data_IF_844364812267
#
_entry.id   IF_844364812267
#
_cell.length_a   1.000
_cell.length_b   1.000
_cell.length_c   1.000
_cell.angle_alpha   90.00
_cell.angle_beta   90.00
_cell.angle_gamma   90.00
#
_symmetry.space_group_name_H-M   'P 1'
#
loop_
_entity.id
_entity.type
_entity.pdbx_description
1 polymer ?
#
# COMPACT_ATOMS: atom_id res chain seq x y z
N UNK A 1 8.91 -2.01 1.41
CA UNK A 1 8.03 -1.83 0.90
C UNK A 1 7.98 -0.38 1.43
N UNK A 2 6.62 -0.60 2.18
CA UNK A 2 6.19 0.70 2.51
C UNK A 2 7.00 1.96 3.28
N UNK A 3 7.81 2.04 3.61
CA UNK A 3 9.03 2.91 3.95
C UNK A 3 9.46 3.76 2.62
N UNK A 4 10.22 2.69 1.73
CA UNK A 4 10.55 3.19 0.59
C UNK A 4 9.68 4.43 -0.34
N UNK A 5 8.31 3.36 -0.09
CA UNK A 5 7.28 4.73 -0.79
C UNK A 5 6.63 5.79 -0.34
N UNK A 6 6.79 5.85 1.26
CA UNK A 6 7.08 7.03 1.84
C UNK A 6 8.11 7.37 1.46
N UNK A 7 9.18 7.50 1.27
CA UNK A 7 10.69 8.04 0.86
C UNK A 7 10.19 8.69 -0.72
N UNK A 8 9.46 8.07 -1.28
CA UNK A 8 9.09 8.79 -2.90
C UNK A 8 7.90 9.74 -3.01
N UNK A 9 7.07 9.50 -2.35
CA UNK A 9 6.16 10.73 -1.77
C UNK A 9 6.68 11.58 -1.06
N UNK A 10 7.61 11.94 -0.37
CA UNK A 10 8.61 13.05 0.42
C UNK A 10 9.00 13.16 -0.72
N UNK A 11 9.77 13.12 -1.64
CA UNK A 11 10.18 13.72 -2.81
C UNK A 11 9.51 14.63 -3.95
N UNK A 12 8.00 13.18 -3.93
CA UNK A 12 7.14 14.58 -4.62
C UNK A 12 6.15 15.47 -4.31
N UNK A 13 6.39 15.11 -2.77
CA UNK A 13 5.81 16.44 -2.38
C UNK A 13 6.67 17.91 -2.66
N UNK A 14 7.95 17.81 -2.54
CA UNK A 14 8.54 19.19 -3.12
C UNK A 14 8.00 19.19 -4.70
N UNK A 15 7.35 18.47 -5.18
CA UNK A 15 6.85 18.49 -6.73
C UNK A 15 5.12 19.08 -6.48
N UNK A 16 4.69 19.08 -5.35
CA UNK A 16 3.63 19.35 -4.80
C UNK A 16 2.43 17.96 -4.60
N UNK A 17 2.67 16.99 -4.81
CA UNK A 17 1.99 15.92 -4.60
C UNK A 17 1.62 15.61 -3.19
N UNK A 18 0.38 16.26 -2.37
CA UNK A 18 0.51 16.38 -1.20
C UNK A 18 -1.41 15.58 -0.90
N UNK A 19 -0.73 14.97 0.20
CA UNK A 19 -1.92 13.99 0.84
C UNK A 19 -2.94 14.87 2.37
N UNK A 20 -3.89 15.08 2.44
CA UNK A 20 -5.01 15.40 3.23
C UNK A 20 -4.80 14.91 4.78
N UNK A 21 -4.78 15.79 5.70
CA UNK A 21 -4.58 14.78 7.19
C UNK A 21 -5.83 13.99 7.81
N UNK A 22 -7.15 14.27 6.69
CA UNK A 22 -8.26 13.51 6.94
C UNK A 22 -8.51 11.87 6.01
N UNK A 23 -7.18 12.19 4.91
CA UNK A 23 -7.18 10.45 3.76
C UNK A 23 -5.95 9.91 5.23
N UNK A 24 -4.94 10.65 5.09
CA UNK A 24 -3.40 10.23 5.88
C UNK A 24 -4.27 9.29 7.32
N UNK A 25 -5.09 9.76 8.12
CA UNK A 25 -6.12 9.16 9.21
C UNK A 25 -6.86 8.41 8.86
N UNK A 26 -7.50 8.37 7.79
CA UNK A 26 -8.50 7.51 7.31
C UNK A 26 -7.60 6.02 7.09
N UNK A 27 -6.83 6.32 6.21
CA UNK A 27 -5.76 5.26 5.86
C UNK A 27 -5.11 4.47 6.95
N UNK A 28 -4.48 5.07 7.95
CA UNK A 28 -4.02 4.90 9.04
C UNK A 28 -4.99 3.61 10.06
N UNK A 29 -6.31 4.17 10.15
CA UNK A 29 -7.16 3.43 10.46
C UNK A 29 -7.27 2.19 10.08
N UNK A 30 -7.18 2.05 8.67
CA UNK A 30 -7.56 0.85 7.90
C UNK A 30 -6.22 0.02 7.95
N UNK A 31 -5.37 0.24 7.68
CA UNK A 31 -3.86 -0.24 8.23
C UNK A 31 -3.99 -0.80 9.31
N UNK A 32 -3.87 -0.48 10.51
CA UNK A 32 -4.55 -0.81 11.84
C UNK A 32 -5.34 -2.00 11.37
N UNK A 33 -6.41 -1.73 11.35
CA UNK A 33 -7.84 -2.91 11.34
C UNK A 33 -7.16 -3.73 10.13
N UNK A 34 -6.35 -3.92 9.45
CA UNK A 34 -5.83 -4.60 7.91
C UNK A 34 -5.01 -5.25 9.12
N UNK A 35 -3.94 -4.80 10.02
CA UNK A 35 -2.87 -5.74 10.89
C UNK A 35 -3.89 -6.62 11.58
N UNK A 36 -4.39 -5.94 12.08
CA UNK A 36 -5.32 -6.71 13.16
C UNK A 36 -5.87 -7.87 12.80
N UNK A 37 -6.46 -8.04 11.52
CA UNK A 37 -7.06 -8.97 11.01
C UNK A 37 -5.88 -10.04 10.47
N UNK A 38 -4.89 -9.71 10.22
CA UNK A 38 -3.91 -10.20 9.93
C UNK A 38 -3.34 -11.26 11.46
N UNK A 39 -3.20 -10.83 12.66
CA UNK A 39 -2.87 -11.34 13.37
C UNK A 39 -4.10 -12.45 13.92
N UNK A 40 -5.17 -12.47 13.53
CA UNK A 40 -6.08 -13.43 13.72
C UNK A 40 -6.02 -14.58 13.21
N UNK A 41 -5.05 -14.82 11.93
CA UNK A 41 -4.70 -16.21 11.09
C UNK A 41 -4.63 -16.81 11.31
N UNK A 42 -4.81 -18.08 11.92
CA UNK A 42 -4.68 -19.05 12.24
C UNK A 42 -3.36 -20.08 12.08
N UNK A 43 -2.92 -20.66 12.32
CA UNK A 43 -1.72 -22.09 12.31
C UNK A 43 -2.82 -23.34 11.74
N UNK A 44 -1.66 -23.84 10.98
CA UNK A 44 -1.94 -25.28 10.15
C UNK A 44 -1.97 -26.52 11.17
N UNK A 45 -3.20 -27.69 11.96
CA UNK A 45 -2.88 -28.24 12.56
C UNK A 45 -1.88 -29.57 12.41
N UNK A 46 -1.37 -29.71 11.20
CA UNK A 46 -0.52 -30.69 10.85
C UNK A 46 1.30 -29.58 10.16
N UNK A 47 1.79 -30.36 10.93
CA UNK A 47 3.75 -29.80 10.56
C UNK A 47 4.19 -29.55 9.56
N UNK A 48 4.42 -29.18 8.76
CA UNK A 48 4.88 -28.37 7.89
C UNK A 48 6.38 -29.52 7.83
N UNK A 49 6.79 -30.24 6.87
CA UNK A 49 8.74 -30.78 6.77
C UNK A 49 9.33 -29.58 6.11
N UNK A 50 8.83 -28.40 5.47
CA UNK A 50 9.72 -27.26 5.17
C UNK A 50 9.87 -26.47 6.75
N UNK A 51 10.95 -25.85 6.71
CA UNK A 51 11.17 -25.06 7.57
C UNK A 51 10.84 -23.59 7.05
N UNK A 52 10.28 -22.83 8.61
CA UNK A 52 10.45 -21.66 8.60
C UNK A 52 11.45 -20.76 7.69
N UNK A 53 11.73 -19.76 7.13
CA UNK A 53 12.70 -19.14 6.31
C UNK A 53 13.34 -18.20 8.11
N UNK A 54 14.70 -18.65 8.22
CA UNK A 54 15.57 -18.52 9.28
C UNK A 54 15.83 -17.00 9.27
N UNK A 55 15.35 -15.94 9.13
CA UNK A 55 15.48 -14.26 9.11
C UNK A 55 14.45 -13.81 8.48
N UNK A 56 13.76 -12.80 9.01
CA UNK A 56 12.76 -11.93 7.89
C UNK A 56 13.42 -11.10 6.80
N UNK A 57 15.24 -11.07 7.09
CA UNK A 57 15.58 -10.61 5.49
C UNK A 57 16.69 -11.29 4.82
N UNK A 58 15.48 -12.37 4.53
CA UNK A 58 16.61 -13.81 3.88
C UNK A 58 16.75 -13.30 2.42
N UNK A 59 16.97 -13.58 1.62
CA UNK A 59 17.36 -13.28 0.09
C UNK A 59 16.20 -12.96 -0.20
N UNK A 60 15.75 -14.22 -0.48
CA UNK A 60 14.07 -14.28 -0.95
C UNK A 60 13.17 -13.26 -0.67
N UNK A 61 13.31 -13.01 0.71
CA UNK A 61 12.48 -12.07 1.39
C UNK A 61 13.05 -10.28 0.95
N UNK A 62 14.23 -10.29 0.59
CA UNK A 62 15.32 -8.68 0.36
C UNK A 62 14.49 -9.34 -1.27
N UNK A 63 14.68 -9.79 -2.09
CA UNK A 63 14.27 -9.41 -3.35
C UNK A 63 13.25 -9.32 -3.63
N UNK A 64 12.10 -10.47 -2.82
CA UNK A 64 10.83 -9.66 -3.16
C UNK A 64 10.20 -8.65 -2.64
N UNK A 65 11.01 -8.05 -1.17
CA UNK A 65 10.67 -6.21 -0.69
C UNK A 65 10.89 -5.57 -2.09
N UNK A 66 12.26 -5.91 -2.85
CA UNK A 66 12.94 -5.25 -3.85
C UNK A 66 12.25 -4.61 -4.96
N UNK A 67 11.69 -5.86 -5.61
CA UNK A 67 10.61 -6.11 -6.74
C UNK A 67 9.28 -5.67 -6.19
N UNK A 68 8.51 -5.93 -4.95
CA UNK A 68 7.65 -4.91 -4.91
C UNK A 68 7.78 -3.47 -4.82
N UNK A 69 8.84 -3.04 -4.07
CA UNK A 69 9.14 -2.00 -4.47
C UNK A 69 8.90 -1.29 -5.61
N UNK A 70 10.37 -1.55 -6.61
CA UNK A 70 10.10 -1.15 -8.12
C UNK A 70 8.80 -1.02 -8.58
N UNK A 71 7.62 -2.04 -8.46
CA UNK A 71 6.60 -2.05 -9.11
C UNK A 71 5.49 -1.39 -8.49
N UNK A 72 5.78 -0.52 -7.53
CA UNK A 72 4.89 0.17 -6.80
C UNK A 72 5.65 1.71 -7.22
N UNK A 73 6.92 1.58 -7.10
CA UNK A 73 7.84 2.85 -7.73
C UNK A 73 7.34 3.17 -8.65
N UNK A 74 7.40 2.27 -9.85
CA UNK A 74 7.15 2.67 -11.14
C UNK A 74 5.49 2.92 -11.27
N UNK A 75 4.84 1.71 -10.65
CA UNK A 75 2.87 2.52 -10.92
C UNK A 75 2.82 3.80 -10.13
N UNK A 76 3.21 4.42 -9.18
CA UNK A 76 3.17 5.92 -8.73
C UNK A 76 3.85 7.24 -9.70
N UNK A 77 4.92 6.49 -10.02
CA UNK A 77 5.01 7.15 -11.20
C UNK A 77 4.58 7.59 -12.67
N UNK A 78 4.10 6.09 -13.23
CA UNK A 78 3.15 6.74 -13.95
C UNK A 78 2.18 7.06 -13.90
N UNK A 79 1.15 7.06 -12.76
CA UNK A 79 0.07 7.66 -12.16
C UNK A 79 0.43 9.33 -12.05
N UNK A 80 1.40 9.75 -11.78
CA UNK A 80 2.07 11.32 -11.33
C UNK A 80 2.39 11.52 -13.46
N UNK A 81 2.48 11.07 -14.18
CA UNK A 81 3.16 11.31 -15.06
C UNK A 81 1.59 11.47 -16.00
N UNK A 82 0.74 10.51 -15.75
CA UNK A 82 -0.51 10.53 -16.57
C UNK A 82 -1.11 11.60 -15.44
N UNK A 83 -1.24 11.99 -14.30
CA UNK A 83 -1.87 13.05 -14.15
C UNK A 83 -1.20 14.51 -14.49
N UNK A 84 -0.44 14.71 -14.85
CA UNK A 84 -0.23 15.83 -14.93
C UNK A 84 -0.89 16.74 -16.37
N UNK A 85 -1.19 16.24 -17.21
CA UNK A 85 -1.48 16.86 -18.20
C UNK A 85 -3.11 17.65 -17.51
N UNK A 86 -3.10 17.24 -16.92
CA UNK A 86 -4.54 17.61 -16.44
C UNK A 86 -4.76 18.67 -15.00
N UNK A 87 -3.20 18.95 -14.79
CA UNK A 87 -3.21 20.00 -13.51
C UNK A 87 -3.25 21.28 -13.95
N UNK A 88 -4.52 22.19 -13.39
CA UNK A 88 -5.05 23.47 -13.62
C UNK A 88 -3.37 23.95 -13.31
N UNK A 89 -2.50 24.82 -14.16
CA UNK A 89 -1.76 25.52 -13.97
C UNK A 89 -1.48 26.86 -12.70
N UNK A 90 -3.01 27.28 -12.73
CA UNK A 90 -3.06 28.06 -11.70
C UNK A 90 -3.39 27.29 -9.60
N UNK A 91 -3.11 26.33 -9.57
CA UNK A 91 -3.17 25.55 -8.77
C UNK A 91 -2.55 25.52 -7.86
N UNK A 92 -3.22 26.62 -6.39
CA UNK A 92 -1.65 26.44 -5.39
C UNK A 92 -1.18 25.39 -4.91
N UNK A 93 -1.69 23.88 -5.02
CA UNK A 93 -1.44 22.99 -4.63
C UNK A 93 0.08 22.70 -5.17
N UNK A 94 0.34 23.45 -5.96
CA UNK A 94 1.13 22.60 -7.26
C UNK A 94 2.76 23.59 -6.82
N UNK A 95 3.09 24.52 -5.67
CA UNK A 95 3.89 25.03 -4.97
C UNK A 95 4.29 24.20 -3.74
N UNK A 96 5.47 23.76 -3.48
CA UNK A 96 5.95 22.87 -2.40
C UNK A 96 4.90 23.89 -0.93
N UNK A 97 5.27 24.81 -0.95
CA UNK A 97 4.12 25.46 0.43
C UNK A 97 2.98 25.54 0.16
N UNK A 98 2.33 25.61 -1.32
CA UNK A 98 0.75 25.61 -0.85
C UNK A 98 0.09 24.81 -0.04
N UNK A 99 -1.03 24.80 0.33
CA UNK A 99 -1.87 24.39 1.00
C UNK A 99 -2.54 23.33 0.13
N UNK A 100 -3.01 22.19 1.04
CA UNK A 100 -3.52 20.78 0.18
C UNK A 100 -4.54 21.00 -0.71
N UNK A 101 -4.57 21.02 -1.82
CA UNK A 101 -6.19 21.11 -2.85
C UNK A 101 -5.91 19.96 -3.89
N UNK A 102 -7.64 19.25 -3.64
CA UNK A 102 -7.91 17.86 -4.36
C UNK A 102 -7.58 18.51 -5.51
N UNK A 103 -6.72 17.44 -6.30
CA UNK A 103 -6.60 17.76 -8.01
C UNK A 103 -6.54 16.24 -8.43
N UNK A 104 -6.38 16.59 -9.84
CA UNK A 104 -5.81 15.00 -10.24
C UNK A 104 -4.51 13.84 -10.16
N UNK A 105 -3.59 15.30 -9.42
CA UNK A 105 -2.21 14.43 -9.11
C UNK A 105 -2.29 14.13 -7.85
N UNK A 106 -2.97 14.74 -6.80
CA UNK A 106 -3.08 14.06 -5.21
C UNK A 106 -4.03 13.03 -5.27
N UNK A 107 -5.25 13.12 -6.03
CA UNK A 107 -5.39 11.93 -6.22
C UNK A 107 -5.11 10.25 -6.62
N UNK A 108 -4.86 10.59 -7.72
CA UNK A 108 -4.32 9.32 -8.08
C UNK A 108 -3.15 8.77 -7.41
N UNK A 109 -2.21 9.73 -6.85
CA UNK A 109 -0.74 10.09 -6.16
C UNK A 109 -1.51 8.77 -5.15
N UNK A 110 -3.00 9.36 -4.01
CA UNK A 110 -3.32 8.92 -2.99
C UNK A 110 -3.95 7.67 -3.00
N UNK A 111 -4.80 7.12 -4.58
CA UNK A 111 -5.12 6.19 -4.78
C UNK A 111 -4.73 4.98 -5.16
N UNK A 112 -3.25 5.10 -5.73
CA UNK A 112 -2.02 4.58 -6.22
C UNK A 112 -1.62 3.75 -4.79
N UNK A 113 -0.94 4.66 -3.58
CA UNK A 113 -0.66 4.40 -2.50
C UNK A 113 -1.54 3.48 -1.55
N UNK A 114 -2.53 4.17 -1.62
CA UNK A 114 -3.73 2.94 -0.43
C UNK A 114 -4.22 1.70 -1.74
N UNK A 115 -3.33 1.57 -2.85
CA UNK A 115 -3.75 0.42 -3.38
C UNK A 115 -2.46 -0.59 -3.46
N UNK A 116 -1.42 0.21 -3.42
CA UNK A 116 0.20 -0.46 -3.11
C UNK A 116 0.11 -0.96 -1.63
N UNK A 117 -0.69 -0.69 -0.79
CA UNK A 117 -0.37 -0.72 0.41
C UNK A 117 -1.41 -1.93 0.83
N UNK A 118 -2.87 -1.92 -0.07
CA UNK A 118 -3.54 -3.11 0.38
C UNK A 118 -2.70 -4.48 -0.43
N UNK A 119 -1.79 -4.11 -1.62
CA UNK A 119 -1.47 -5.17 -2.38
C UNK A 119 -0.82 -5.78 -1.38
N UNK A 120 -0.05 -4.71 -0.41
CA UNK A 120 1.73 -5.48 -0.12
C UNK A 120 0.48 -6.35 1.35
N UNK A 121 -0.10 -5.49 2.06
CA UNK A 121 -0.82 -6.75 3.31
C UNK A 121 -1.15 -8.17 2.09
N UNK A 122 -2.02 -8.09 0.98
CA UNK A 122 -2.29 -9.61 0.63
C UNK A 122 -0.85 -10.32 0.01
N UNK A 123 -0.22 -9.56 -0.44
CA UNK A 123 1.02 -10.52 -0.86
C UNK A 123 2.23 -11.12 -0.08
N UNK A 124 1.96 -10.31 1.37
CA UNK A 124 2.80 -10.50 2.32
C UNK A 124 1.86 -11.54 3.51
N UNK A 125 0.86 -11.47 3.19
CA UNK A 125 0.13 -12.50 4.05
C UNK A 125 0.72 -13.54 4.51
N UNK A 126 1.65 -14.76 5.06
CA UNK A 126 1.95 -15.85 4.79
C UNK A 126 0.71 -16.75 5.14
N UNK A 127 0.45 -17.46 4.18
CA UNK A 127 -0.36 -18.93 4.23
C UNK A 127 0.31 -20.05 4.46
N UNK A 128 -0.40 -21.07 3.39
CA UNK A 128 0.20 -22.92 3.20
C UNK A 128 1.71 -22.62 3.29
N UNK A 129 2.51 -23.31 3.93
CA UNK A 129 2.28 -24.58 4.72
C UNK A 129 2.61 -24.33 6.04
N UNK A 130 2.24 -23.14 6.76
CA UNK A 130 2.33 -22.83 8.01
C UNK A 130 0.82 -22.03 8.81
N UNK A 131 0.41 -21.58 7.86
CA UNK A 131 -1.12 -20.69 8.33
C UNK A 131 -2.06 -21.19 7.08
N UNK A 132 -2.91 -20.73 7.69
CA UNK A 132 -4.60 -21.18 7.28
C UNK A 132 -4.37 -19.93 5.68
N UNK A 133 -4.60 -20.17 4.29
CA UNK A 133 -4.53 -19.42 3.23
C UNK A 133 -5.85 -18.25 3.76
N UNK A 134 -4.91 -17.51 2.72
CA UNK A 134 -5.48 -15.60 2.53
C UNK A 134 -7.40 -15.74 3.06
N UNK A 135 -7.81 -17.24 1.74
CA UNK A 135 -9.58 -17.57 1.80
C UNK A 135 -9.74 -18.31 2.68
N UNK A 136 -9.34 -18.31 3.47
CA UNK A 136 -9.39 -19.10 4.74
C UNK A 136 -9.82 -17.35 6.23
N UNK A 137 -9.04 -17.02 6.02
CA UNK A 137 -9.04 -16.19 6.69
C UNK A 137 -10.25 -15.18 6.66
N UNK A 138 -11.33 -15.50 6.77
CA UNK A 138 -12.60 -14.59 6.12
C UNK A 138 -12.63 -12.91 6.55
N UNK A 139 -11.98 -13.25 7.81
CA UNK A 139 -12.16 -11.42 8.25
C UNK A 139 -10.81 -10.65 7.21
N UNK A 140 -10.05 -11.12 6.99
CA UNK A 140 -8.76 -10.64 6.41
C UNK A 140 -9.13 -10.11 5.00
N UNK A 141 -9.64 -11.51 4.28
CA UNK A 141 -10.25 -11.20 2.97
C UNK A 141 -11.84 -10.32 2.84
N UNK A 142 -12.67 -10.01 3.61
CA UNK A 142 -13.59 -9.71 3.43
C UNK A 142 -13.47 -7.68 3.46
N UNK A 143 -11.88 -7.32 4.90
CA UNK A 143 -11.73 -6.30 4.83
C UNK A 143 -10.95 -6.32 3.46
N UNK A 144 -9.95 -6.30 2.81
CA UNK A 144 -9.48 -6.18 1.82
C UNK A 144 -10.53 -5.89 0.53
N UNK A 145 -11.86 -6.79 0.75
CA UNK A 145 -12.69 -6.74 -0.52
C UNK A 145 -13.31 -5.72 -0.60
N UNK A 146 -13.57 -4.88 0.82
CA UNK A 146 -14.38 -3.66 1.16
C UNK A 146 -13.44 -2.72 0.80
N UNK A 147 -12.10 -2.91 1.23
CA UNK A 147 -11.41 -1.58 1.05
C UNK A 147 -10.79 -1.44 -0.67
N UNK A 148 -10.78 -2.58 -1.61
CA UNK A 148 -10.99 -2.25 -3.30
C UNK A 148 -12.01 -2.26 -3.55
N UNK A 149 -13.53 -2.71 -2.91
CA UNK A 149 -14.37 -1.87 -3.31
C UNK A 149 -14.83 -0.54 -3.65
N UNK A 150 -14.10 0.11 -2.19
CA UNK A 150 -14.38 1.84 -2.10
C UNK A 150 -13.33 2.33 -2.81
N UNK A 151 -12.07 1.29 -3.24
CA UNK A 151 -11.31 2.76 -3.96
C UNK A 151 -11.20 2.41 -5.38
N UNK A 152 -12.40 1.74 -5.95
CA UNK A 152 -12.85 1.61 -7.22
C UNK A 152 -14.13 2.01 -7.75
N UNK A 153 -15.21 2.43 -6.43
CA UNK A 153 -16.05 3.27 -6.56
C UNK A 153 -16.12 4.84 -6.93
#
# INVERSE_FOLDING_TARGET
TLICTRLVLSKLHMHGVKQGDRQLTAVGVVIAGLFFFVTKGKPLSSLSSQRPPSSVLCKQALASIGSQFLIHFIAIMAATNVSLPYLDPDDPSITPDGPFNPNPLNTSCFLMTVLSTINTFMINYRGRPYMQDLRENKLLLRSIQICLGVLFT
#
